data_IF_796593913698
#
_entry.id   IF_796593913698
#
_cell.length_a   1.000
_cell.length_b   1.000
_cell.length_c   1.000
_cell.angle_alpha   90.00
_cell.angle_beta   90.00
_cell.angle_gamma   90.00
#
_symmetry.space_group_name_H-M   'P 1'
#
loop_
_entity.id
_entity.type
_entity.pdbx_description
1 polymer ?
#
# COMPACT_ATOMS: atom_id res chain seq x y z
N UNK A 1 -62.54 61.77 31.33
CA UNK A 1 -63.25 60.70 30.08
C UNK A 1 -61.59 60.28 29.14
N UNK A 2 -60.97 59.54 29.92
CA UNK A 2 -59.35 59.16 29.18
C UNK A 2 -59.71 58.15 28.19
N UNK A 3 -59.74 58.26 26.58
CA UNK A 3 -59.51 57.00 26.04
C UNK A 3 -58.19 56.11 26.40
N UNK A 4 -58.34 54.59 26.55
CA UNK A 4 -57.61 54.18 26.16
C UNK A 4 -57.12 53.42 24.85
N UNK A 5 -55.96 54.19 24.40
CA UNK A 5 -56.35 53.08 23.16
C UNK A 5 -55.42 51.77 23.31
N UNK A 6 -55.95 50.73 23.09
CA UNK A 6 -55.45 49.12 23.44
C UNK A 6 -54.66 49.07 21.75
N UNK A 7 -53.03 48.71 21.61
CA UNK A 7 -52.86 48.26 20.04
C UNK A 7 -52.32 47.13 20.63
N UNK A 8 -52.85 46.26 19.45
CA UNK A 8 -52.69 44.96 19.72
C UNK A 8 -51.51 44.74 18.31
N UNK A 9 -50.64 44.26 19.61
CA UNK A 9 -49.13 43.90 18.62
C UNK A 9 -49.18 42.72 18.19
N UNK A 10 -49.83 42.88 16.43
CA UNK A 10 -49.64 41.51 16.03
C UNK A 10 -48.33 40.59 15.43
N UNK A 11 -47.39 39.87 16.71
CA UNK A 11 -46.63 39.20 16.58
C UNK A 11 -46.58 38.16 14.86
N UNK A 12 -46.17 38.39 14.03
CA UNK A 12 -46.10 37.99 12.92
C UNK A 12 -44.93 37.30 12.80
N UNK A 13 -45.27 35.82 13.49
CA UNK A 13 -44.19 34.95 13.81
C UNK A 13 -43.92 34.57 11.68
N UNK A 14 -42.75 34.97 11.74
CA UNK A 14 -42.30 34.52 10.36
C UNK A 14 -42.17 33.47 10.53
N UNK A 15 -42.57 31.79 10.28
CA UNK A 15 -41.89 30.83 10.26
C UNK A 15 -41.17 30.32 8.93
N UNK A 16 -39.52 31.16 9.28
CA UNK A 16 -38.65 30.58 8.00
C UNK A 16 -38.70 29.29 8.06
N UNK A 17 -39.61 28.40 7.07
CA UNK A 17 -39.03 26.63 7.29
C UNK A 17 -38.11 27.11 5.94
N UNK A 18 -37.01 27.22 6.26
CA UNK A 18 -35.39 27.01 5.91
C UNK A 18 -35.44 25.57 5.58
N UNK A 19 -35.98 25.61 4.27
CA UNK A 19 -35.84 24.19 3.06
C UNK A 19 -34.48 23.79 3.55
N UNK A 20 -34.36 22.75 4.16
CA UNK A 20 -33.32 22.16 4.30
C UNK A 20 -32.54 21.47 3.38
N UNK A 21 -31.64 22.05 2.73
CA UNK A 21 -31.11 21.47 1.56
C UNK A 21 -31.01 19.46 1.51
N UNK A 22 -31.58 18.95 0.20
CA UNK A 22 -31.85 17.65 0.07
C UNK A 22 -30.62 17.42 0.58
N UNK A 23 -30.68 16.34 1.37
CA UNK A 23 -29.40 15.07 2.12
C UNK A 23 -29.39 14.07 1.66
N UNK A 24 -28.39 13.78 0.36
CA UNK A 24 -28.14 12.65 -0.45
C UNK A 24 -27.39 11.29 1.15
N UNK A 25 -26.71 11.78 1.88
CA UNK A 25 -25.99 10.89 3.00
C UNK A 25 -25.93 11.69 3.82
N UNK A 26 -25.26 11.15 4.99
CA UNK A 26 -24.42 11.34 6.45
C UNK A 26 -23.57 10.71 6.71
N UNK A 27 -22.29 11.24 6.77
CA UNK A 27 -21.10 10.81 7.23
C UNK A 27 -20.66 11.30 8.36
N UNK A 28 -20.87 10.31 9.25
CA UNK A 28 -21.16 10.97 11.01
C UNK A 28 -22.26 11.70 10.59
N UNK A 29 -22.01 13.27 11.46
CA UNK A 29 -22.49 14.33 11.83
C UNK A 29 -22.46 15.34 10.69
N UNK A 30 -21.99 14.85 9.14
CA UNK A 30 -21.53 16.07 8.24
C UNK A 30 -22.88 15.09 7.07
N UNK A 31 -23.43 16.18 6.63
CA UNK A 31 -24.46 15.80 5.53
C UNK A 31 -23.56 16.11 3.89
N UNK A 32 -23.97 15.13 3.09
CA UNK A 32 -23.43 15.41 2.21
C UNK A 32 -24.84 15.85 1.08
N UNK A 33 -24.92 17.10 0.61
CA UNK A 33 -26.21 17.50 -0.07
C UNK A 33 -26.27 17.37 -1.46
N UNK A 34 -27.34 17.07 -1.81
CA UNK A 34 -28.06 16.72 -3.20
C UNK A 34 -26.91 17.84 -4.37
N UNK A 35 -26.67 19.11 -3.91
CA UNK A 35 -26.46 20.07 -4.14
C UNK A 35 -24.47 19.28 -5.03
N UNK A 36 -23.79 19.33 -3.61
CA UNK A 36 -22.75 18.52 -3.55
C UNK A 36 -22.87 17.33 -4.38
N UNK A 37 -23.60 16.12 -4.32
CA UNK A 37 -23.82 15.48 -5.02
C UNK A 37 -23.49 15.37 -6.88
N UNK A 38 -24.68 16.32 -7.10
CA UNK A 38 -25.23 16.36 -8.29
C UNK A 38 -23.94 17.44 -9.21
N UNK A 39 -23.75 18.58 -8.25
CA UNK A 39 -22.39 19.76 -9.07
C UNK A 39 -20.88 18.05 -8.96
N UNK A 40 -20.26 17.55 -8.64
CA UNK A 40 -19.44 16.36 -8.38
C UNK A 40 -20.41 15.47 -9.72
N UNK A 41 -20.99 14.94 -10.08
CA UNK A 41 -21.59 14.59 -10.96
C UNK A 41 -21.24 14.82 -12.31
N UNK A 42 -21.93 16.26 -12.51
CA UNK A 42 -21.39 17.41 -13.58
C UNK A 42 -20.17 17.14 -13.90
N UNK A 43 -19.29 17.96 -13.06
CA UNK A 43 -18.02 17.96 -12.93
C UNK A 43 -17.62 16.51 -13.56
N UNK A 44 -17.59 15.33 -12.81
CA UNK A 44 -17.17 13.90 -13.48
C UNK A 44 -17.29 13.93 -15.04
N UNK A 45 -18.93 14.05 -15.23
CA UNK A 45 -19.65 13.94 -16.69
C UNK A 45 -18.74 14.39 -17.91
N UNK A 46 -18.84 15.80 -17.49
CA UNK A 46 -18.69 16.80 -18.49
C UNK A 46 -16.51 16.61 -18.46
N UNK A 47 -15.70 16.84 -17.07
CA UNK A 47 -14.49 16.93 -17.68
C UNK A 47 -14.04 15.30 -18.28
N UNK A 48 -14.53 14.13 -18.12
CA UNK A 48 -14.27 13.09 -18.71
C UNK A 48 -14.99 12.67 -20.01
N UNK A 49 -15.72 13.47 -20.37
CA UNK A 49 -16.41 13.30 -21.79
C UNK A 49 -17.19 12.09 -21.59
N UNK A 50 -17.67 11.63 -20.48
CA UNK A 50 -18.56 10.13 -19.86
C UNK A 50 -20.33 10.43 -20.59
N UNK A 51 -21.02 9.49 -21.24
CA UNK A 51 -21.63 9.47 -21.92
C UNK A 51 -22.29 8.40 -20.50
N UNK A 52 -23.83 8.96 -19.95
CA UNK A 52 -24.19 8.50 -19.06
C UNK A 52 -25.80 8.31 -19.28
N UNK A 53 -26.25 8.31 -20.53
CA UNK A 53 -27.58 8.03 -20.95
C UNK A 53 -28.31 6.91 -20.88
N UNK A 54 -27.46 5.54 -20.92
CA UNK A 54 -27.52 4.32 -20.44
C UNK A 54 -27.67 3.89 -18.47
N UNK A 55 -28.97 3.57 -18.28
CA UNK A 55 -29.85 3.53 -16.95
C UNK A 55 -28.34 2.87 -15.98
N UNK A 56 -27.65 1.83 -16.19
CA UNK A 56 -27.16 0.80 -15.81
C UNK A 56 -25.83 1.85 -15.62
N UNK A 57 -25.44 2.38 -16.46
CA UNK A 57 -24.20 3.57 -16.26
C UNK A 57 -24.40 4.31 -15.78
N UNK A 58 -25.25 5.36 -15.31
CA UNK A 58 -25.93 6.41 -14.60
C UNK A 58 -26.20 5.77 -13.31
N UNK A 59 -26.61 4.26 -12.77
CA UNK A 59 -26.77 3.82 -11.49
C UNK A 59 -25.27 3.73 -11.18
N UNK A 60 -24.15 2.94 -11.94
CA UNK A 60 -22.56 2.79 -11.45
C UNK A 60 -21.92 4.41 -11.35
N UNK A 61 -21.92 4.97 -11.95
CA UNK A 61 -21.86 6.49 -11.92
C UNK A 61 -22.29 7.24 -10.15
N UNK A 62 -23.53 7.25 -10.36
CA UNK A 62 -24.24 7.63 -9.11
C UNK A 62 -23.11 6.80 -7.86
N UNK A 63 -23.23 5.66 -7.60
CA UNK A 63 -22.57 4.83 -6.61
C UNK A 63 -21.35 5.44 -6.41
N UNK A 64 -20.87 5.60 -7.57
CA UNK A 64 -19.00 5.91 -7.25
C UNK A 64 -18.66 7.16 -7.22
N UNK A 65 -19.67 8.30 -7.58
CA UNK A 65 -19.30 9.81 -6.79
C UNK A 65 -20.01 9.35 -5.56
N UNK A 66 -21.19 8.99 -5.14
CA UNK A 66 -21.60 8.99 -3.75
C UNK A 66 -20.29 8.44 -2.29
N UNK A 67 -19.46 7.24 -3.37
CA UNK A 67 -18.46 6.69 -2.54
C UNK A 67 -16.89 7.76 -2.19
N UNK A 68 -17.09 8.41 -3.20
CA UNK A 68 -16.26 9.54 -3.35
C UNK A 68 -16.60 10.48 -2.36
N UNK A 69 -17.61 11.06 -2.71
CA UNK A 69 -17.41 11.82 -1.76
C UNK A 69 -17.63 11.73 0.10
N UNK A 70 -18.42 10.45 0.25
CA UNK A 70 -18.09 9.84 1.35
C UNK A 70 -16.91 9.90 2.06
N UNK A 71 -15.86 9.02 0.94
CA UNK A 71 -14.31 9.61 1.24
C UNK A 71 -13.77 10.29 1.57
N UNK A 72 -14.03 11.16 0.69
CA UNK A 72 -13.23 12.51 1.13
C UNK A 72 -14.24 13.63 2.27
N UNK A 73 -15.47 13.68 2.32
CA UNK A 73 -15.61 14.16 3.81
C UNK A 73 -14.79 13.08 5.12
N UNK A 74 -14.93 11.69 5.08
CA UNK A 74 -14.15 10.89 5.65
C UNK A 74 -12.54 11.37 5.92
N UNK A 75 -12.03 11.45 4.99
CA UNK A 75 -10.04 12.25 4.69
C UNK A 75 -10.28 13.22 5.36
N UNK A 76 -11.11 14.47 5.15
CA UNK A 76 -11.86 15.60 5.89
C UNK A 76 -11.61 16.15 7.42
N UNK A 77 -12.52 15.03 7.84
CA UNK A 77 -12.65 14.86 9.30
C UNK A 77 -11.02 14.43 9.66
N UNK A 78 -11.01 12.87 9.39
CA UNK A 78 -9.57 12.57 9.81
C UNK A 78 -8.50 13.69 9.43
N UNK A 79 -8.34 14.65 8.43
CA UNK A 79 -7.01 15.67 8.68
C UNK A 79 -7.37 16.77 9.66
N UNK A 80 -8.36 17.05 10.01
CA UNK A 80 -9.34 17.94 11.28
C UNK A 80 -8.76 17.57 12.49
N UNK A 81 -9.20 16.23 13.09
CA UNK A 81 -8.50 15.65 14.15
C UNK A 81 -7.20 15.24 14.09
N UNK A 82 -6.40 15.42 13.38
CA UNK A 82 -5.00 15.42 13.41
C UNK A 82 -4.03 16.81 13.41
N UNK A 83 -5.27 17.51 13.02
CA UNK A 83 -4.15 18.86 12.75
C UNK A 83 -3.31 18.83 11.27
N UNK A 84 -3.89 18.30 10.39
CA UNK A 84 -3.72 18.38 9.17
C UNK A 84 -4.47 19.12 8.25
N UNK A 85 -5.03 20.20 8.59
CA UNK A 85 -5.55 20.72 7.56
C UNK A 85 -4.76 21.29 6.30
N UNK A 86 -5.19 21.46 5.20
CA UNK A 86 -4.94 22.01 3.88
C UNK A 86 -5.31 23.52 3.63
N UNK A 87 -4.08 24.27 3.51
CA UNK A 87 -4.20 25.71 3.32
C UNK A 87 -5.00 26.16 1.64
N UNK A 88 -5.61 26.94 1.69
CA UNK A 88 -6.07 27.56 0.08
C UNK A 88 -4.86 27.87 -0.36
N UNK A 89 -3.70 28.37 -0.42
CA UNK A 89 -2.68 27.98 -0.71
C UNK A 89 -1.64 26.97 -1.55
N UNK A 90 -2.16 25.84 -0.89
CA UNK A 90 -1.58 24.14 -1.21
C UNK A 90 -2.54 24.13 -2.11
N UNK A 91 -4.34 24.20 -1.87
CA UNK A 91 -4.99 24.26 -3.42
C UNK A 91 -4.60 24.87 -4.45
N UNK A 92 -4.36 26.30 -4.30
CA UNK A 92 -3.54 27.44 -5.36
C UNK A 92 -2.68 26.71 -6.20
N UNK A 93 -1.57 26.02 -5.83
CA UNK A 93 -0.65 25.49 -6.12
C UNK A 93 -0.76 23.80 -6.76
N UNK A 94 -1.17 23.10 -6.29
CA UNK A 94 -2.12 22.05 -6.68
C UNK A 94 -2.51 22.35 -8.44
N UNK A 95 -3.85 22.66 -8.21
CA UNK A 95 -4.08 24.03 -9.60
C UNK A 95 -3.20 24.57 -10.25
N UNK A 96 -2.05 24.94 -10.07
CA UNK A 96 -1.20 25.75 -11.08
C UNK A 96 -0.29 24.32 -11.59
N UNK A 97 -0.38 23.21 -10.64
CA UNK A 97 0.44 22.17 -11.26
C UNK A 97 -0.41 21.26 -12.41
N UNK A 98 -1.75 21.01 -11.87
CA UNK A 98 -2.16 20.21 -12.87
C UNK A 98 -2.37 21.33 -14.16
N UNK A 99 -2.38 22.81 -14.12
CA UNK A 99 -2.64 23.21 -15.84
C UNK A 99 -1.10 23.37 -16.38
N UNK A 100 -0.19 23.01 -15.46
CA UNK A 100 1.11 23.03 -15.80
C UNK A 100 1.96 21.94 -16.64
N UNK A 101 1.21 20.87 -16.05
CA UNK A 101 1.20 19.33 -16.73
C UNK A 101 0.11 19.24 -18.03
N UNK A 102 -0.57 19.66 -17.29
CA UNK A 102 -1.72 19.79 -18.87
C UNK A 102 -1.50 20.86 -20.03
N UNK A 103 -0.43 21.84 -20.09
CA UNK A 103 0.19 22.82 -20.78
C UNK A 103 -0.72 23.92 -21.09
N UNK A 104 -2.07 24.20 -19.95
CA UNK A 104 -2.86 24.98 -19.67
C UNK A 104 -2.31 26.10 -19.42
N UNK A 105 -2.73 27.94 -19.37
CA UNK A 105 -1.82 28.89 -19.50
C UNK A 105 -2.35 28.80 -17.62
N UNK A 106 -1.65 29.90 -16.89
CA UNK A 106 -2.42 30.03 -15.27
C UNK A 106 -3.74 30.97 -15.53
N UNK A 107 -4.47 30.06 -14.79
CA UNK A 107 -5.96 30.31 -14.76
C UNK A 107 -6.72 29.62 -15.81
N UNK A 108 -6.63 28.56 -16.76
CA UNK A 108 -7.31 27.96 -17.64
C UNK A 108 -7.73 26.98 -17.52
N UNK A 109 -7.62 26.22 -16.21
CA UNK A 109 -8.61 25.44 -15.44
C UNK A 109 -10.02 25.87 -15.12
N UNK A 110 -9.40 27.39 -14.46
CA UNK A 110 -10.77 27.55 -13.81
C UNK A 110 -11.54 28.56 -15.01
N UNK A 111 -10.64 28.83 -15.83
CA UNK A 111 -11.69 29.30 -17.34
C UNK A 111 -12.30 27.94 -17.97
N UNK A 112 -11.84 27.10 -17.50
CA UNK A 112 -12.81 25.89 -18.40
C UNK A 112 -14.05 25.21 -17.46
N UNK A 113 -13.22 25.39 -16.18
CA UNK A 113 -14.88 25.12 -15.59
C UNK A 113 -15.97 26.20 -15.83
N UNK A 114 -15.45 27.17 -15.48
CA UNK A 114 -16.92 28.39 -16.13
C UNK A 114 -17.15 28.61 -17.41
N UNK A 115 -16.42 27.96 -18.35
CA UNK A 115 -17.38 28.18 -20.05
C UNK A 115 -17.95 26.82 -20.06
N UNK A 116 -17.74 25.70 -18.73
CA UNK A 116 -18.96 24.46 -19.38
C UNK A 116 -19.88 24.44 -17.84
N UNK A 117 -19.94 25.68 -17.09
CA UNK A 117 -20.77 25.80 -15.93
C UNK A 117 -20.86 24.65 -14.63
N UNK A 118 -19.57 24.74 -14.83
CA UNK A 118 -19.03 23.76 -13.44
C UNK A 118 -18.76 24.85 -12.10
N UNK A 119 -19.06 24.43 -11.07
CA UNK A 119 -19.24 24.44 -9.72
C UNK A 119 -17.63 25.08 -9.69
N UNK A 120 -17.10 26.02 -9.13
CA UNK A 120 -15.74 25.86 -9.24
C UNK A 120 -14.82 25.70 -7.37
N UNK A 121 -16.01 25.59 -6.17
CA UNK A 121 -16.10 24.76 -5.12
C UNK A 121 -15.98 23.55 -5.16
N UNK A 122 -16.76 22.92 -6.25
CA UNK A 122 -16.80 21.87 -5.84
C UNK A 122 -15.36 21.00 -6.30
N UNK A 123 -14.76 21.82 -7.59
CA UNK A 123 -13.81 21.61 -7.63
C UNK A 123 -12.43 21.74 -6.56
N UNK A 124 -12.57 23.04 -6.04
CA UNK A 124 -11.59 23.39 -5.22
C UNK A 124 -11.56 21.77 -3.80
N UNK A 125 -12.73 21.39 -3.21
CA UNK A 125 -13.13 20.19 -2.51
C UNK A 125 -12.73 19.13 -2.96
N UNK A 126 -12.68 18.55 -4.26
CA UNK A 126 -11.63 17.79 -5.20
C UNK A 126 -10.38 17.79 -4.65
N UNK A 127 -9.81 19.04 -5.20
CA UNK A 127 -8.33 18.82 -4.88
C UNK A 127 -7.65 19.33 -3.34
N UNK A 128 -8.57 19.39 -2.67
CA UNK A 128 -8.62 19.28 -0.91
C UNK A 128 -8.48 17.97 -0.64
N UNK A 129 -9.46 17.16 -0.94
CA UNK A 129 -9.59 15.86 -0.55
C UNK A 129 -8.10 15.21 -1.06
N UNK A 130 -7.70 15.03 -2.55
CA UNK A 130 -6.72 14.59 -3.26
C UNK A 130 -5.58 14.87 -2.07
N UNK A 131 -5.42 16.17 -2.25
CA UNK A 131 -4.16 16.77 -1.13
C UNK A 131 -4.21 16.30 0.35
N UNK A 132 -4.81 16.05 1.00
CA UNK A 132 -5.27 15.00 2.72
C UNK A 132 -5.28 14.19 2.03
N UNK A 133 -5.40 13.12 0.90
CA UNK A 133 -5.17 11.80 0.74
C UNK A 133 -3.65 11.22 0.36
N UNK A 134 -3.09 12.24 -0.52
CA UNK A 134 -1.54 12.45 -0.60
C UNK A 134 -1.04 12.39 0.63
N UNK A 135 -1.28 13.23 1.45
CA UNK A 135 -0.54 13.66 2.94
C UNK A 135 -0.65 12.49 3.86
N UNK A 136 -1.85 11.86 3.98
CA UNK A 136 -1.61 10.67 4.76
C UNK A 136 -1.00 9.38 4.04
N UNK A 137 -1.01 9.11 2.64
CA UNK A 137 -0.30 8.38 2.24
C UNK A 137 1.27 8.80 2.27
N UNK A 138 1.72 9.94 2.16
CA UNK A 138 2.61 9.59 2.54
C UNK A 138 3.45 9.64 4.27
N UNK A 139 2.78 10.16 5.20
CA UNK A 139 2.80 9.60 6.25
C UNK A 139 2.65 7.94 6.56
N UNK A 140 2.04 7.53 5.89
CA UNK A 140 2.10 6.21 5.83
C UNK A 140 3.16 5.20 5.68
N UNK A 141 3.51 6.17 4.28
CA UNK A 141 4.71 5.62 3.85
C UNK A 141 6.18 5.41 4.79
N UNK A 142 6.22 6.29 5.25
CA UNK A 142 7.36 6.71 6.42
C UNK A 142 7.75 5.39 7.14
N UNK A 143 6.20 5.07 7.53
CA UNK A 143 6.79 3.54 8.50
C UNK A 143 6.68 2.16 7.76
N UNK A 144 7.09 2.24 6.45
CA UNK A 144 7.07 1.01 5.73
C UNK A 144 8.45 0.99 5.39
N UNK A 145 9.16 -0.23 5.75
CA UNK A 145 10.11 -0.76 5.80
C UNK A 145 9.87 -2.02 5.34
N UNK A 146 11.01 -2.58 4.46
CA UNK A 146 11.21 -4.37 3.51
C UNK A 146 12.68 -4.24 3.99
N UNK A 147 12.17 -5.63 5.10
CA UNK A 147 13.35 -6.40 5.74
C UNK A 147 13.98 -7.32 4.53
N UNK A 148 15.55 -7.58 5.46
CA UNK A 148 16.10 -8.34 4.67
C UNK A 148 15.79 -9.32 4.53
N UNK A 149 15.08 -10.26 5.29
CA UNK A 149 14.03 -11.36 4.85
C UNK A 149 13.36 -11.77 3.82
N UNK A 150 12.77 -10.29 3.45
CA UNK A 150 11.68 -9.97 2.67
C UNK A 150 12.45 -9.74 1.25
N UNK A 151 13.53 -9.27 1.39
CA UNK A 151 14.00 -9.29 0.08
C UNK A 151 14.72 -10.26 -0.71
N UNK A 152 15.37 -11.41 0.51
CA UNK A 152 15.80 -12.67 0.00
C UNK A 152 14.68 -13.72 -0.49
N UNK A 153 13.12 -13.38 0.32
CA UNK A 153 12.13 -14.26 -0.29
C UNK A 153 12.15 -14.00 -2.11
N UNK A 154 11.82 -12.52 -1.75
CA UNK A 154 11.21 -12.01 -3.26
C UNK A 154 12.37 -12.10 -4.56
N UNK A 155 13.68 -12.10 -4.10
CA UNK A 155 14.86 -12.33 -4.75
C UNK A 155 14.76 -13.96 -5.10
N UNK A 156 14.42 -15.06 -4.37
CA UNK A 156 14.08 -16.75 -4.70
C UNK A 156 12.89 -16.40 -5.38
N UNK A 157 11.87 -15.99 -5.58
CA UNK A 157 10.69 -16.00 -6.18
C UNK A 157 10.59 -15.22 -7.33
N UNK A 158 11.79 -14.50 -7.33
CA UNK A 158 11.98 -13.53 -8.83
C UNK A 158 13.06 -14.37 -10.15
N UNK A 159 13.95 -14.74 -9.11
CA UNK A 159 15.56 -15.32 -9.93
C UNK A 159 15.36 -16.86 -9.51
N UNK A 160 14.86 -17.93 -10.40
CA UNK A 160 15.05 -19.28 -10.00
C UNK A 160 16.44 -19.43 -10.41
N UNK A 161 17.20 -19.03 -9.61
CA UNK A 161 19.02 -19.35 -10.09
C UNK A 161 19.86 -18.54 -9.54
N UNK A 162 20.01 -19.21 -8.39
CA UNK A 162 21.19 -18.63 -7.80
C UNK A 162 22.80 -19.47 -7.88
N UNK A 163 23.87 -18.63 -8.16
CA UNK A 163 25.80 -19.01 -8.05
C UNK A 163 25.67 -19.29 -7.13
N UNK A 164 25.65 -21.04 -6.85
CA UNK A 164 25.84 -21.46 -5.16
C UNK A 164 27.51 -21.71 -5.13
N UNK A 165 28.24 -21.38 -4.03
CA UNK A 165 29.31 -22.16 -3.72
C UNK A 165 29.12 -22.39 -2.42
N UNK A 166 29.13 -23.94 -2.00
CA UNK A 166 29.02 -24.71 -1.05
C UNK A 166 30.10 -25.69 -0.70
N UNK A 167 29.98 -26.29 0.74
CA UNK A 167 30.42 -27.84 0.37
C UNK A 167 29.09 -28.17 1.06
N UNK A 168 29.23 -29.61 0.71
CA UNK A 168 28.19 -30.81 1.15
C UNK A 168 29.15 -32.06 1.62
N UNK A 169 28.83 -31.83 3.22
CA UNK A 169 28.83 -32.97 3.74
C UNK A 169 28.05 -34.26 4.22
N UNK A 170 28.83 -35.30 4.25
CA UNK A 170 27.63 -36.39 4.40
C UNK A 170 28.64 -37.38 5.15
N UNK A 171 27.58 -38.11 6.07
CA UNK A 171 27.92 -39.30 7.19
C UNK A 171 28.16 -40.36 6.55
N UNK A 172 29.37 -40.98 6.69
CA UNK A 172 29.45 -42.20 6.14
C UNK A 172 28.47 -43.64 6.61
N UNK A 173 27.80 -43.14 7.66
CA UNK A 173 26.49 -43.88 8.34
C UNK A 173 25.86 -43.76 8.92
N UNK A 174 24.55 -44.16 9.45
CA UNK A 174 23.33 -43.04 9.68
C UNK A 174 23.61 -43.56 11.33
N UNK A 175 24.61 -43.51 12.07
CA UNK A 175 24.38 -43.93 13.56
C UNK A 175 24.22 -43.02 14.00
N UNK A 176 24.53 -42.66 15.75
CA UNK A 176 24.85 -41.78 16.22
C UNK A 176 26.19 -40.87 15.88
N UNK A 177 26.68 -41.97 16.22
CA UNK A 177 28.31 -41.92 16.01
C UNK A 177 28.76 -41.10 15.02
N UNK A 178 27.89 -41.03 14.01
CA UNK A 178 27.99 -40.35 12.48
C UNK A 178 27.65 -38.98 12.76
N UNK A 179 26.72 -38.74 13.62
CA UNK A 179 26.08 -37.74 13.41
C UNK A 179 26.84 -36.59 14.64
N UNK A 180 27.22 -37.19 15.59
CA UNK A 180 28.74 -36.65 16.76
C UNK A 180 29.91 -36.00 15.74
N UNK A 181 30.04 -36.91 14.98
CA UNK A 181 31.38 -36.33 13.95
C UNK A 181 30.38 -34.92 13.25
N UNK A 182 29.43 -35.38 12.49
CA UNK A 182 28.90 -33.93 12.12
C UNK A 182 29.03 -33.18 12.65
N UNK A 183 28.92 -32.85 14.38
CA UNK A 183 28.69 -31.92 15.33
C UNK A 183 29.86 -31.85 15.42
N UNK A 184 30.84 -32.73 15.38
CA UNK A 184 32.28 -31.94 16.05
C UNK A 184 33.36 -31.17 14.57
N UNK A 185 32.42 -31.95 13.28
CA UNK A 185 32.98 -31.07 11.71
C UNK A 185 31.86 -29.85 11.92
N UNK A 186 30.89 -29.68 12.17
CA UNK A 186 30.20 -28.26 12.13
C UNK A 186 31.10 -27.01 13.29
N UNK A 187 31.67 -27.22 14.27
CA UNK A 187 32.33 -26.75 15.19
C UNK A 187 33.84 -26.33 14.48
N UNK A 188 34.25 -26.99 13.98
CA UNK A 188 35.65 -26.81 12.91
C UNK A 188 35.47 -25.96 11.83
N UNK A 189 33.92 -26.22 11.01
CA UNK A 189 34.23 -25.13 9.96
C UNK A 189 34.12 -23.72 10.17
N UNK A 190 34.79 -23.07 10.05
CA UNK A 190 34.79 -21.15 10.57
C UNK A 190 35.28 -20.83 8.69
N UNK A 191 35.88 -20.92 7.87
CA UNK A 191 35.76 -20.10 7.15
C UNK A 191 35.97 -20.92 5.76
N UNK A 192 35.10 -20.58 4.74
CA UNK A 192 35.35 -21.29 3.23
C UNK A 192 37.14 -21.69 2.78
N UNK A 193 38.18 -20.57 2.81
CA UNK A 193 39.27 -20.78 2.40
C UNK A 193 39.55 -21.90 3.71
N UNK A 194 39.70 -22.36 4.61
CA UNK A 194 39.91 -23.32 5.11
C UNK A 194 39.97 -24.29 5.42
N UNK A 195 38.58 -25.06 3.77
CA UNK A 195 38.14 -26.26 4.40
C UNK A 195 38.77 -27.33 3.42
N UNK A 196 39.52 -27.93 3.55
CA UNK A 196 40.54 -29.00 2.83
C UNK A 196 40.39 -30.23 3.40
N UNK A 197 40.29 -31.31 2.23
CA UNK A 197 40.14 -32.52 2.88
C UNK A 197 40.66 -33.46 4.18
N UNK A 198 41.90 -32.75 4.48
CA UNK A 198 42.23 -33.04 6.08
C UNK A 198 41.34 -32.28 6.97
N UNK A 199 40.79 -31.62 7.11
CA UNK A 199 39.79 -31.43 8.04
C UNK A 199 38.63 -31.90 8.37
N UNK A 200 38.07 -32.19 6.99
CA UNK A 200 36.98 -33.17 7.50
C UNK A 200 37.10 -34.87 7.13
N UNK A 201 38.42 -35.15 6.55
CA UNK A 201 37.97 -36.76 5.95
C UNK A 201 38.12 -37.39 7.13
N UNK A 202 38.45 -37.20 8.24
CA UNK A 202 38.24 -38.16 9.80
C UNK A 202 36.68 -38.18 10.38
N UNK A 203 35.94 -37.24 9.70
CA UNK A 203 34.13 -36.56 10.26
C UNK A 203 33.22 -37.29 8.97
N UNK A 204 33.28 -36.81 8.13
CA UNK A 204 32.79 -37.00 6.97
C UNK A 204 33.05 -37.00 5.77
N UNK A 205 32.56 -37.26 4.11
CA UNK A 205 32.63 -37.39 3.17
C UNK A 205 32.34 -36.05 2.45
N UNK A 206 32.96 -34.76 1.70
CA UNK A 206 32.82 -33.39 1.81
C UNK A 206 32.98 -33.57 0.00
N UNK A 207 31.94 -32.46 -0.29
CA UNK A 207 32.07 -32.26 -1.83
C UNK A 207 31.85 -30.82 -2.02
N UNK A 208 32.93 -30.47 -2.77
CA UNK A 208 32.59 -28.95 -3.03
C UNK A 208 31.54 -28.80 -4.26
N UNK A 209 30.48 -27.91 -4.27
CA UNK A 209 29.27 -27.58 -5.13
C UNK A 209 29.59 -25.66 -5.55
N UNK A 210 29.93 -25.88 -6.81
CA UNK A 210 30.04 -24.86 -7.49
C UNK A 210 29.18 -24.82 -8.67
N UNK A 211 27.95 -24.45 -8.51
CA UNK A 211 27.27 -24.20 -9.65
C UNK A 211 25.75 -23.37 -9.59
N UNK A 212 24.79 -23.44 -10.36
CA UNK A 212 23.40 -23.42 -10.14
C UNK A 212 22.47 -24.08 -8.91
N UNK A 213 22.26 -23.45 -8.14
CA UNK A 213 21.16 -23.27 -6.88
C UNK A 213 20.26 -25.01 -7.46
N UNK A 214 19.59 -24.98 -8.80
CA UNK A 214 18.62 -25.51 -9.72
C UNK A 214 19.46 -26.69 -9.67
N UNK A 215 20.87 -26.96 -9.77
CA UNK A 215 21.13 -28.01 -10.28
C UNK A 215 21.28 -29.18 -8.51
N UNK A 216 20.94 -28.36 -7.52
CA UNK A 216 21.30 -29.46 -6.66
C UNK A 216 19.03 -30.17 -6.34
N UNK A 217 19.15 -30.93 -5.42
CA UNK A 217 18.12 -31.85 -5.33
C UNK A 217 17.45 -30.65 -4.20
N UNK A 218 15.97 -30.43 -4.55
CA UNK A 218 15.23 -29.24 -4.13
C UNK A 218 15.14 -29.52 -2.35
N UNK A 219 15.34 -30.34 -1.32
CA UNK A 219 15.71 -30.45 0.01
C UNK A 219 16.94 -29.89 0.30
N UNK A 220 17.68 -29.89 -0.22
CA UNK A 220 19.30 -29.52 -0.33
C UNK A 220 18.84 -28.06 -1.31
N UNK A 221 18.63 -27.64 -1.95
CA UNK A 221 18.30 -26.26 -2.34
C UNK A 221 17.36 -25.39 -1.10
N UNK A 222 16.60 -25.66 -0.47
CA UNK A 222 16.05 -25.22 0.86
C UNK A 222 16.75 -25.10 1.84
N UNK A 223 17.75 -26.06 2.38
CA UNK A 223 18.78 -25.74 2.98
C UNK A 223 19.56 -24.73 3.08
N UNK A 224 20.54 -25.06 1.31
CA UNK A 224 21.43 -23.45 1.31
C UNK A 224 20.70 -22.56 1.39
N UNK A 225 19.52 -22.59 0.44
CA UNK A 225 18.77 -21.04 1.19
C UNK A 225 19.01 -20.67 2.60
N UNK A 226 17.95 -21.24 3.21
CA UNK A 226 18.01 -21.09 4.77
C UNK A 226 19.10 -20.80 5.54
N UNK A 227 20.33 -21.61 5.34
CA UNK A 227 21.58 -21.34 5.72
C UNK A 227 22.56 -19.57 5.03
N UNK A 228 22.92 -18.58 6.09
CA UNK A 228 23.74 -17.89 5.68
C UNK A 228 24.97 -18.43 5.31
N UNK A 229 25.38 -17.63 4.14
CA UNK A 229 26.64 -17.15 3.72
C UNK A 229 27.89 -17.27 4.86
N UNK A 230 28.71 -18.05 4.64
CA UNK A 230 30.20 -18.36 5.60
C UNK A 230 29.69 -19.19 7.18
N UNK A 231 28.55 -19.50 7.02
CA UNK A 231 27.93 -20.49 8.14
C UNK A 231 27.54 -22.15 7.97
N UNK A 232 27.25 -22.78 8.50
CA UNK A 232 27.19 -24.52 8.41
C UNK A 232 25.59 -24.34 8.87
N UNK A 233 24.67 -25.27 8.07
CA UNK A 233 22.82 -25.39 8.13
C UNK A 233 22.83 -26.27 9.60
N UNK A 234 21.75 -26.69 9.49
CA UNK A 234 21.50 -27.44 10.35
C UNK A 234 22.29 -28.91 9.92
N UNK A 235 22.46 -29.74 10.80
CA UNK A 235 22.51 -31.13 10.05
C UNK A 235 21.00 -31.89 10.01
N UNK A 236 20.85 -32.43 9.00
CA UNK A 236 19.64 -33.18 8.34
C UNK A 236 19.76 -34.30 8.29
N UNK A 237 18.53 -35.22 8.14
CA UNK A 237 18.45 -36.78 7.77
C UNK A 237 18.10 -36.45 5.82
N UNK A 238 19.04 -36.93 5.73
CA UNK A 238 18.59 -37.70 3.78
C UNK A 238 18.90 -39.16 3.75
N UNK A 239 17.90 -39.74 3.27
CA UNK A 239 17.81 -41.13 3.53
C UNK A 239 18.46 -41.63 4.41
N UNK A 240 19.27 -42.83 4.66
CA UNK A 240 19.74 -43.13 6.35
C UNK A 240 20.77 -42.22 6.77
N UNK A 241 21.38 -41.50 5.99
CA UNK A 241 22.80 -40.34 6.11
C UNK A 241 22.30 -39.19 6.83
N UNK A 242 23.30 -38.59 7.83
CA UNK A 242 23.30 -37.26 8.39
C UNK A 242 24.36 -36.38 6.72
N UNK A 243 23.06 -35.51 6.54
CA UNK A 243 24.01 -34.21 5.30
C UNK A 243 23.87 -32.62 6.46
N UNK A 244 24.75 -32.02 5.86
CA UNK A 244 25.14 -30.43 6.36
C UNK A 244 25.95 -29.55 4.91
N UNK A 245 25.15 -28.42 5.32
CA UNK A 245 25.97 -27.80 3.82
C UNK A 245 26.68 -26.55 4.91
N UNK A 246 27.79 -26.02 4.44
CA UNK A 246 28.23 -25.19 4.51
C UNK A 246 28.43 -24.16 3.56
N UNK A 247 28.05 -23.39 3.62
CA UNK A 247 27.71 -22.21 2.16
C UNK A 247 28.56 -21.10 2.11
N UNK A 248 29.47 -21.31 1.17
CA UNK A 248 30.41 -20.00 0.89
C UNK A 248 30.25 -18.87 0.16
N UNK A 249 29.47 -18.81 -0.96
CA UNK A 249 28.76 -17.85 -1.41
C UNK A 249 27.53 -18.17 -2.20
N UNK A 250 26.69 -17.01 -2.02
CA UNK A 250 25.38 -17.31 -2.71
C UNK A 250 25.38 -15.71 -3.31
N UNK A 251 25.33 -16.05 -4.87
CA UNK A 251 25.07 -14.91 -5.57
C UNK A 251 23.61 -15.29 -6.60
N UNK A 252 22.98 -14.07 -6.58
CA UNK A 252 21.65 -13.71 -7.32
C UNK A 252 22.25 -13.63 -8.69
N UNK A 253 23.35 -13.26 -9.05
CA UNK A 253 23.70 -12.02 -10.28
C UNK A 253 22.82 -11.11 -10.15
N UNK A 254 21.79 -11.05 -9.18
CA UNK A 254 20.87 -9.47 -9.68
C UNK A 254 21.59 -8.17 -9.08
N UNK A 255 21.50 -7.26 -10.57
CA UNK A 255 21.94 -6.13 -10.38
C UNK A 255 21.47 -5.22 -9.49
N UNK A 256 22.44 -4.31 -8.79
CA UNK A 256 21.66 -3.39 -7.90
C UNK A 256 20.72 -2.97 -7.84
N UNK A 257 20.54 -2.25 -9.38
CA UNK A 257 19.22 -1.96 -10.23
C UNK A 257 17.87 -2.29 -9.98
N UNK A 258 18.34 -4.32 -10.21
CA UNK A 258 17.10 -4.95 -10.16
C UNK A 258 16.55 -5.30 -8.52
N UNK A 259 17.52 -5.11 -7.19
CA UNK A 259 17.20 -4.84 -6.40
C UNK A 259 16.87 -3.69 -5.94
N UNK A 260 16.92 -2.77 -6.38
CA UNK A 260 16.37 -1.52 -6.28
C UNK A 260 14.66 -1.53 -6.37
N UNK A 261 14.60 -2.16 -7.88
CA UNK A 261 12.95 -2.40 -8.68
C UNK A 261 12.21 -3.23 -7.26
N UNK A 262 13.14 -4.85 -6.91
CA UNK A 262 12.12 -5.39 -6.27
C UNK A 262 11.93 -4.50 -4.86
N UNK A 263 12.94 -3.71 -3.87
CA UNK A 263 12.57 -3.23 -2.61
C UNK A 263 11.67 -2.23 -3.22
N UNK A 264 11.83 -1.65 -4.23
CA UNK A 264 10.25 -0.51 -4.53
C UNK A 264 9.36 -0.99 -4.73
N UNK A 265 8.99 -2.22 -5.70
CA UNK A 265 7.94 -3.00 -5.79
C UNK A 265 7.08 -3.79 -4.49
N UNK A 266 8.02 -4.23 -3.43
CA UNK A 266 7.73 -4.83 -2.18
C UNK A 266 7.31 -3.30 -1.32
N UNK A 267 8.07 -2.31 -1.25
CA UNK A 267 8.00 -1.39 -0.07
C UNK A 267 6.20 -0.57 -1.25
N UNK A 268 5.86 -0.82 -2.47
CA UNK A 268 4.59 -0.18 -3.19
C UNK A 268 3.40 -1.53 -2.69
N UNK A 269 3.60 -2.55 -2.53
CA UNK A 269 2.99 -3.65 -2.18
C UNK A 269 2.80 -3.18 -0.54
N UNK A 270 3.24 -2.83 0.15
CA UNK A 270 2.96 -2.73 1.47
C UNK A 270 2.84 -1.68 2.05
N UNK A 271 2.71 -0.59 1.05
CA UNK A 271 2.28 0.44 1.17
C UNK A 271 0.58 0.14 0.46
N UNK A 272 0.16 -0.28 -0.44
CA UNK A 272 -0.86 -0.39 -0.93
C UNK A 272 -1.83 -1.11 0.20
N UNK A 273 -1.42 -1.94 0.36
CA UNK A 273 -2.00 -3.15 1.38
C UNK A 273 -2.06 -2.07 3.14
N UNK A 274 -1.63 -1.28 3.54
CA UNK A 274 -1.64 -0.56 4.19
C UNK A 274 -2.65 0.49 4.13
N UNK A 275 -2.43 1.47 3.16
CA UNK A 275 -3.75 2.23 2.53
C UNK A 275 -4.92 1.59 2.95
N UNK A 276 -5.32 0.52 2.22
CA UNK A 276 -6.42 -0.21 1.95
C UNK A 276 -7.03 -0.49 3.54
N UNK A 277 -6.41 -0.76 3.99
CA UNK A 277 -6.65 -1.10 5.32
C UNK A 277 -6.88 0.30 5.94
N UNK A 278 -6.36 1.06 5.75
CA UNK A 278 -6.78 2.45 6.90
C UNK A 278 -7.67 2.63 6.04
N UNK A 279 -7.92 3.44 4.98
CA UNK A 279 -9.39 3.94 4.42
C UNK A 279 -10.64 2.82 4.58
N UNK A 280 -10.04 1.71 4.56
CA UNK A 280 -11.20 0.40 5.51
C UNK A 280 -11.62 0.74 6.49
N UNK A 281 -10.59 0.76 7.48
CA UNK A 281 -11.10 0.64 9.06
C UNK A 281 -11.43 1.84 9.39
N UNK A 282 -11.15 3.56 8.48
CA UNK A 282 -11.73 4.46 8.61
C UNK A 282 -13.35 4.54 8.42
N UNK A 283 -13.26 3.88 7.18
CA UNK A 283 -15.31 3.58 7.08
C UNK A 283 -15.73 3.15 7.94
N UNK A 284 -15.14 1.75 8.50
CA UNK A 284 -16.12 0.86 9.41
C UNK A 284 -16.76 1.49 10.41
N UNK A 285 -15.50 2.67 11.03
CA UNK A 285 -15.44 3.11 12.37
C UNK A 285 -16.21 4.47 12.22
N UNK A 286 -16.83 4.64 11.03
CA UNK A 286 -18.10 5.74 10.88
C UNK A 286 -19.09 5.70 10.75
N UNK A 287 -20.25 6.61 11.34
CA UNK A 287 -21.45 6.18 10.78
C UNK A 287 -22.15 6.36 9.37
N UNK A 288 -22.51 5.66 8.69
CA UNK A 288 -22.90 6.29 6.95
C UNK A 288 -24.46 6.34 6.77
N UNK A 289 -24.83 6.88 7.04
CA UNK A 289 -26.25 6.90 6.69
C UNK A 289 -27.09 7.52 5.50
N UNK A 290 -27.26 6.41 4.41
CA UNK A 290 -28.35 6.95 2.70
C UNK A 290 -29.11 7.43 3.22
N UNK A 291 -29.63 8.92 2.66
CA UNK A 291 -31.24 9.20 2.67
C UNK A 291 -31.80 8.45 1.68
N UNK A 292 -30.64 8.55 0.53
CA UNK A 292 -31.47 8.33 -0.74
C UNK A 292 -31.46 7.19 -1.38
N UNK A 293 -32.22 5.81 -0.64
CA UNK A 293 -32.33 4.53 -1.59
C UNK A 293 -32.58 4.57 -3.06
N UNK A 294 -30.98 3.47 -3.52
CA UNK A 294 -31.60 3.61 -4.87
C UNK A 294 -30.57 4.51 -5.55
N UNK A 295 -29.82 5.47 -5.07
CA UNK A 295 -28.45 6.11 -5.83
C UNK A 295 -27.12 5.30 -6.12
#
# INVERSE_FOLDING_TARGET
MKKLISIFLVLLTFNALADLPDVVTFVNDQPITKYDFESRKKMILVLNNIDASEPEVSRQINRDILNILIEEELLSQHAEKVGGEIKEEEIDNAILSIEQRNKMPKGGMIAHMKANNLDIETFRKQIKGELIKSNIINSLSQSISVSPNEMEVALINSYQDFDIEAWIFTSRHGDEKSKENMQLLKKRLTSCNKVDDKLFADFADGEKFDRKLSALPENTQSVVLDTKVSTSSNIYKQGDLFKMVFVCKKDSGVSKNDLNKIKSFLSNKKMSKKATKFFKDMKMKSNIKIMVPGL
#
